data_IF_162495745601
#
_entry.id   IF_162495745601
#
_cell.length_a   1.000
_cell.length_b   1.000
_cell.length_c   1.000
_cell.angle_alpha   90.00
_cell.angle_beta   90.00
_cell.angle_gamma   90.00
#
_symmetry.space_group_name_H-M   'P 1'
#
loop_
_entity.id
_entity.type
_entity.pdbx_description
1 polymer ?
#
# COMPACT_ATOMS: atom_id res chain seq x y z
N UNK A 1 -6.20 -17.97 5.33
CA UNK A 1 -5.65 -16.95 5.36
C UNK A 1 -4.82 -16.72 6.62
N UNK A 2 -3.70 -16.76 6.44
CA UNK A 2 -2.24 -16.86 7.70
C UNK A 2 -1.84 -15.39 7.84
N UNK A 3 -1.55 -15.30 8.95
CA UNK A 3 -0.97 -14.23 9.34
C UNK A 3 -0.04 -14.25 10.04
N UNK A 4 0.97 -13.20 9.56
CA UNK A 4 2.52 -13.37 10.66
C UNK A 4 3.08 -11.86 10.96
N UNK A 5 3.04 -12.12 12.20
CA UNK A 5 3.84 -10.74 12.99
C UNK A 5 5.07 -10.95 13.17
N UNK A 6 5.91 -8.96 12.77
CA UNK A 6 7.02 -9.17 13.21
C UNK A 6 7.00 -7.91 13.87
N UNK A 7 7.96 -7.90 14.68
CA UNK A 7 8.44 -6.67 15.57
C UNK A 7 9.99 -5.81 15.15
N UNK A 8 9.27 -4.51 14.02
CA UNK A 8 10.31 -3.69 13.73
C UNK A 8 10.81 -3.75 12.21
N UNK A 9 11.19 -5.35 12.33
CA UNK A 9 12.01 -5.49 10.84
C UNK A 9 11.99 -7.46 10.95
N UNK A 10 12.14 -7.99 9.42
CA UNK A 10 12.24 -9.06 9.21
C UNK A 10 13.29 -9.72 10.05
N UNK A 11 12.90 -11.37 10.28
CA UNK A 11 14.51 -12.06 10.24
C UNK A 11 15.16 -12.14 9.52
N UNK A 12 16.55 -12.36 9.62
CA UNK A 12 17.83 -12.27 8.65
C UNK A 12 17.73 -13.35 7.60
N UNK A 13 16.59 -14.53 7.64
CA UNK A 13 16.43 -15.67 7.10
C UNK A 13 15.38 -15.11 5.93
N UNK A 14 14.73 -14.58 6.29
CA UNK A 14 13.09 -14.28 5.65
C UNK A 14 13.51 -14.05 4.26
N UNK A 15 12.72 -14.73 3.73
CA UNK A 15 12.44 -15.10 1.91
C UNK A 15 10.98 -14.75 1.54
N UNK A 16 10.46 -13.97 0.49
CA UNK A 16 9.42 -13.99 0.11
C UNK A 16 9.45 -13.45 -1.91
N UNK A 17 9.36 -14.36 -2.50
CA UNK A 17 9.23 -14.30 -4.08
C UNK A 17 8.39 -13.80 -4.72
N UNK A 18 8.32 -13.05 -6.05
CA UNK A 18 7.22 -12.23 -6.38
C UNK A 18 6.82 -10.53 -6.05
N UNK A 19 5.90 -10.50 -6.99
CA UNK A 19 5.60 -9.22 -6.40
C UNK A 19 4.77 -8.64 -5.32
N UNK A 20 5.22 -7.72 -4.58
CA UNK A 20 4.37 -7.23 -3.44
C UNK A 20 3.00 -6.45 -3.57
N UNK A 21 2.35 -7.19 -2.76
CA UNK A 21 1.60 -6.36 -2.44
C UNK A 21 1.55 -5.68 -1.08
N UNK A 22 1.18 -4.04 -1.15
CA UNK A 22 1.84 -3.80 0.42
C UNK A 22 0.43 -2.41 0.68
N UNK A 23 0.36 -2.42 1.99
CA UNK A 23 -0.43 -0.78 2.41
C UNK A 23 0.29 -0.99 3.50
N UNK A 24 0.36 0.47 4.39
CA UNK A 24 0.46 0.49 5.60
C UNK A 24 -0.67 1.25 6.52
N UNK A 25 -0.26 1.02 8.09
CA UNK A 25 -1.10 1.67 9.19
C UNK A 25 -0.55 2.70 9.63
N UNK A 26 -1.24 3.90 10.28
CA UNK A 26 -0.53 5.35 10.71
C UNK A 26 -1.47 5.55 11.93
N UNK A 27 -0.54 6.53 12.62
CA UNK A 27 -1.73 7.42 14.04
C UNK A 27 -3.13 7.92 13.14
N UNK A 28 -2.61 7.97 11.78
CA UNK A 28 -3.81 9.51 11.26
C UNK A 28 -2.89 9.80 9.69
N UNK A 29 -3.80 10.67 8.88
CA UNK A 29 -3.79 10.92 7.37
C UNK A 29 -2.36 12.19 7.30
N UNK A 30 -2.21 12.65 9.02
CA UNK A 30 -0.90 13.72 8.56
C UNK A 30 0.27 13.51 8.57
N UNK A 31 0.66 13.12 7.44
CA UNK A 31 2.42 12.99 6.98
C UNK A 31 3.43 13.69 8.18
N UNK A 32 3.26 14.57 8.90
CA UNK A 32 3.78 15.08 9.84
C UNK A 32 4.06 15.00 11.05
N UNK A 33 2.37 14.38 11.31
CA UNK A 33 2.02 14.36 13.11
C UNK A 33 2.06 12.84 13.31
N UNK A 34 1.29 12.26 12.35
CA UNK A 34 1.12 10.79 12.35
C UNK A 34 2.08 9.97 12.26
N UNK A 35 2.35 8.54 13.28
CA UNK A 35 3.70 8.01 13.08
C UNK A 35 3.21 6.62 12.13
N UNK A 36 4.19 5.89 11.26
CA UNK A 36 3.88 4.70 10.88
C UNK A 36 3.72 4.05 11.93
N UNK A 37 2.92 3.08 11.58
CA UNK A 37 2.71 1.98 13.34
C UNK A 37 2.76 0.14 12.52
N UNK A 38 1.78 0.22 11.52
CA UNK A 38 2.26 -1.07 10.68
C UNK A 38 2.85 -0.88 9.00
N UNK A 39 3.74 -1.56 8.59
CA UNK A 39 3.96 -1.87 7.52
C UNK A 39 3.23 -3.46 6.92
N UNK A 40 2.41 -3.61 5.94
CA UNK A 40 1.81 -4.93 5.65
C UNK A 40 1.86 -5.55 4.22
N UNK A 41 2.57 -6.83 4.02
CA UNK A 41 2.67 -7.25 2.64
C UNK A 41 1.92 -8.40 2.55
N UNK A 42 1.84 -8.77 0.89
CA UNK A 42 1.28 -10.19 0.85
C UNK A 42 2.70 -10.54 -0.67
N UNK A 43 2.78 -11.78 -1.12
CA UNK A 43 2.75 -12.33 -2.74
C UNK A 43 1.79 -12.64 -3.23
N UNK A 44 0.34 -12.88 -3.03
CA UNK A 44 -0.51 -13.20 -3.31
C UNK A 44 -0.92 -14.38 -2.99
N UNK A 45 0.20 -15.21 -2.17
CA UNK A 45 0.41 -16.90 -1.64
C UNK A 45 -1.11 -17.36 -0.89
N UNK A 46 -2.33 -15.59 -0.31
CA UNK A 46 -2.74 -16.24 0.82
C UNK A 46 -2.53 -15.47 1.96
N UNK A 47 -0.82 -15.28 2.13
CA UNK A 47 -0.51 -15.64 3.37
C UNK A 47 -0.52 -13.80 3.68
N UNK A 48 -0.03 -12.75 4.68
CA UNK A 48 0.25 -11.57 5.05
C UNK A 48 0.87 -11.56 6.03
N UNK A 49 2.08 -10.55 6.12
CA UNK A 49 2.84 -10.58 6.94
C UNK A 49 2.62 -8.76 6.85
N UNK A 50 2.63 -8.93 8.66
CA UNK A 50 2.77 -7.28 9.59
C UNK A 50 4.35 -7.73 10.10
N UNK A 51 4.62 -6.06 9.88
CA UNK A 51 6.14 -5.45 10.70
C UNK A 51 5.18 -4.14 11.18
N UNK A 52 5.18 -4.88 12.99
CA UNK A 52 4.18 -3.63 13.55
C UNK A 52 5.79 -2.74 14.22
N UNK A 53 6.01 -1.35 14.21
CA UNK A 53 6.86 -0.90 14.76
C UNK A 53 6.24 0.13 16.14
N UNK A 54 6.50 -0.80 17.80
CA UNK A 54 6.64 0.19 18.57
C UNK A 54 6.95 1.02 19.11
N UNK A 55 8.27 0.95 19.10
CA UNK A 55 9.59 1.57 19.47
C UNK A 55 9.91 2.82 19.09
N UNK A 56 8.97 3.45 18.04
CA UNK A 56 9.83 4.01 16.88
C UNK A 56 11.69 3.94 15.78
N UNK A 57 11.83 2.99 15.75
CA UNK A 57 12.66 2.40 15.79
C UNK A 57 12.56 1.73 14.23
N UNK A 58 12.82 2.69 13.15
CA UNK A 58 12.71 2.38 11.79
C UNK A 58 13.56 2.10 11.15
N UNK A 59 14.96 1.23 11.19
CA UNK A 59 16.17 0.80 11.17
C UNK A 59 15.60 0.00 9.78
N UNK A 60 14.60 -1.25 10.51
CA UNK A 60 14.21 -2.18 9.44
C UNK A 60 15.00 -2.75 8.30
N UNK A 61 16.31 -3.00 8.62
CA UNK A 61 17.71 -3.43 7.23
C UNK A 61 16.82 -4.77 6.39
N UNK A 62 16.20 -5.68 6.74
CA UNK A 62 15.34 -6.53 6.45
C UNK A 62 13.89 -6.41 5.10
N UNK A 63 13.22 -5.65 6.32
CA UNK A 63 11.85 -4.61 5.43
C UNK A 63 12.38 -3.63 4.22
N UNK A 64 13.35 -2.94 4.47
CA UNK A 64 14.22 -2.18 3.33
C UNK A 64 14.87 -2.84 2.23
N UNK A 65 15.63 -4.10 2.38
CA UNK A 65 16.25 -4.88 1.60
C UNK A 65 15.08 -5.30 0.44
N UNK A 66 13.82 -6.03 1.85
CA UNK A 66 12.90 -6.63 0.56
C UNK A 66 11.82 -5.58 -0.05
N UNK A 67 11.54 -4.27 -0.37
CA UNK A 67 10.86 -3.35 -0.43
C UNK A 67 11.59 -2.41 -1.43
N UNK A 68 12.84 -2.33 -1.53
CA UNK A 68 14.17 -1.81 -2.33
C UNK A 68 14.36 -2.90 -3.24
N UNK A 69 13.84 -3.85 -3.70
CA UNK A 69 14.46 -4.46 -4.74
C UNK A 69 13.41 -4.09 -5.66
N UNK A 70 13.84 -3.79 -7.15
CA UNK A 70 13.68 -3.29 -8.23
C UNK A 70 12.77 -4.14 -9.30
N UNK A 71 13.70 -5.97 -8.91
CA UNK A 71 12.89 -6.61 -10.41
C UNK A 71 10.88 -6.97 -9.76
N UNK A 72 10.65 -6.58 -8.15
CA UNK A 72 9.11 -7.03 -7.82
C UNK A 72 8.83 -5.37 -8.43
N UNK A 73 7.64 -5.50 -8.50
CA UNK A 73 6.42 -4.34 -8.92
C UNK A 73 5.76 -4.50 -6.92
N UNK A 74 5.63 -3.23 -6.52
CA UNK A 74 5.28 -2.89 -5.63
C UNK A 74 3.43 -2.27 -6.16
N UNK A 75 2.39 -3.24 -5.12
CA UNK A 75 1.30 -3.18 -5.47
C UNK A 75 0.66 -2.20 -4.33
N UNK A 76 -0.48 -1.26 -4.41
CA UNK A 76 -0.81 -0.63 -3.33
C UNK A 76 -2.34 -0.51 -3.94
N UNK A 77 -2.89 0.12 -3.19
CA UNK A 77 -4.10 0.91 -2.68
C UNK A 77 -4.02 2.35 -2.41
N UNK A 78 -3.97 3.20 -3.01
CA UNK A 78 -3.54 4.58 -3.37
C UNK A 78 -2.38 4.77 -2.51
N UNK A 79 -1.58 4.26 -3.49
CA UNK A 79 0.06 4.35 -3.29
C UNK A 79 0.53 5.94 -2.92
N UNK A 80 0.17 7.03 -2.75
CA UNK A 80 0.43 8.30 -2.85
C UNK A 80 0.70 8.85 -1.13
N UNK A 81 -0.03 7.64 -0.43
CA UNK A 81 0.11 8.14 1.00
C UNK A 81 0.99 7.08 1.56
N UNK A 82 0.87 5.97 1.23
CA UNK A 82 2.06 4.67 1.89
C UNK A 82 3.74 5.24 1.29
N UNK A 83 3.46 5.79 0.18
CA UNK A 83 4.98 5.97 -0.28
C UNK A 83 5.39 6.81 0.44
N UNK A 84 4.75 8.37 0.94
CA UNK A 84 5.18 9.20 1.54
C UNK A 84 5.52 8.77 3.11
N UNK A 85 5.03 8.10 3.59
CA UNK A 85 4.98 7.31 5.06
C UNK A 85 6.06 6.53 5.03
N UNK A 86 6.14 5.58 4.18
CA UNK A 86 7.49 4.81 3.76
C UNK A 86 8.81 5.59 3.30
N UNK A 87 8.26 6.63 2.96
CA UNK A 87 10.06 7.39 2.80
C UNK A 87 9.84 8.22 4.02
N UNK A 88 9.61 9.01 4.53
CA UNK A 88 9.43 10.01 5.84
C UNK A 88 10.06 8.47 6.69
N UNK A 89 9.46 7.94 7.12
CA UNK A 89 10.12 6.96 8.65
C UNK A 89 11.15 5.57 8.13
N UNK A 90 10.87 5.48 6.75
CA UNK A 90 12.00 3.90 6.49
C UNK A 90 13.43 4.37 6.06
N UNK A 91 13.06 6.12 5.29
CA UNK A 91 14.29 6.59 4.19
C UNK A 91 14.35 5.94 2.91
N UNK A 92 13.32 5.20 2.64
CA UNK A 92 13.85 4.56 1.46
C UNK A 92 12.55 5.27 -0.06
N UNK A 93 12.95 5.28 -0.87
CA UNK A 93 12.70 5.56 -2.45
C UNK A 93 11.61 4.52 -3.02
N UNK A 94 10.64 4.03 -3.12
CA UNK A 94 10.04 2.64 -3.72
C UNK A 94 10.02 3.06 -5.35
N UNK A 95 10.24 2.05 -6.42
CA UNK A 95 10.06 2.21 -7.56
C UNK A 95 9.24 1.15 -8.54
N UNK A 96 8.44 1.12 -9.61
CA UNK A 96 8.30 -0.28 -9.85
C UNK A 96 6.79 -0.12 -9.23
N UNK A 97 5.80 0.67 -9.29
CA UNK A 97 4.92 0.54 -8.50
C UNK A 97 3.44 0.19 -9.21
N UNK A 98 2.82 -0.42 -8.57
CA UNK A 98 1.26 -0.46 -9.72
C UNK A 98 0.06 -0.13 -8.68
N UNK A 99 -0.70 0.81 -8.50
CA UNK A 99 -1.31 1.61 -7.96
C UNK A 99 -2.85 1.00 -8.42
N UNK A 100 -4.18 0.41 -7.95
CA UNK A 100 -4.84 0.23 -8.09
C UNK A 100 -6.07 1.03 -8.09
N UNK A 101 -6.06 2.30 -7.33
CA UNK A 101 -7.39 3.17 -7.35
C UNK A 101 -6.87 3.85 -8.48
N UNK A 102 -5.57 4.29 -8.83
CA UNK A 102 -5.32 5.07 -9.83
C UNK A 102 -6.15 3.89 -11.45
N UNK A 103 -5.50 3.19 -11.63
CA UNK A 103 -5.67 2.09 -12.60
C UNK A 103 -7.62 1.60 -12.35
N UNK A 104 -8.14 2.05 -11.22
CA UNK A 104 -9.56 1.73 -11.40
C UNK A 104 -10.32 3.12 -11.72
N UNK A 105 -9.65 4.86 -11.71
CA UNK A 105 -9.83 5.76 -11.87
C UNK A 105 -10.22 5.97 -13.34
N UNK A 106 -9.11 5.43 -13.85
CA UNK A 106 -8.24 5.43 -15.23
C UNK A 106 -9.70 4.24 -16.02
N UNK A 107 -9.99 3.58 -15.57
CA UNK A 107 -10.63 2.41 -16.49
C UNK A 107 -12.51 2.20 -15.94
N UNK A 108 -12.72 2.04 -14.66
CA UNK A 108 -13.95 2.05 -14.28
C UNK A 108 -14.88 3.42 -14.14
N UNK A 109 -14.62 4.08 -14.99
CA UNK A 109 -15.04 5.13 -15.16
C UNK A 109 -16.61 5.66 -15.38
N UNK A 110 -17.43 4.75 -15.50
CA UNK A 110 -18.83 4.27 -15.06
C UNK A 110 -18.90 4.33 -13.73
N UNK A 111 -18.21 4.77 -12.58
CA UNK A 111 -18.23 5.04 -11.35
C UNK A 111 -17.68 5.89 -10.46
N UNK A 112 -17.84 6.62 -9.39
CA UNK A 112 -17.21 6.90 -8.24
C UNK A 112 -16.30 6.48 -7.69
N UNK A 113 -16.85 5.20 -7.14
CA UNK A 113 -16.68 4.52 -6.02
C UNK A 113 -15.22 3.38 -6.10
N UNK A 114 -14.09 4.18 -6.05
CA UNK A 114 -12.89 3.66 -5.82
C UNK A 114 -12.39 3.02 -5.22
N UNK A 115 -12.77 3.39 -3.71
CA UNK A 115 -12.53 2.74 -2.88
C UNK A 115 -11.93 0.97 -2.66
N UNK A 116 -10.83 0.29 -1.98
CA UNK A 116 -10.80 -1.13 -2.04
C UNK A 116 -12.08 -2.17 -2.04
N UNK A 117 -12.61 -1.71 -0.77
CA UNK A 117 -13.82 -2.35 -0.29
C UNK A 117 -14.66 -2.67 -1.27
N UNK A 118 -14.86 -0.76 -2.60
CA UNK A 118 -15.67 -1.40 -3.95
C UNK A 118 -14.98 -2.18 -4.31
N UNK A 119 -13.96 -2.16 -5.04
CA UNK A 119 -13.38 -2.76 -5.49
C UNK A 119 -13.08 -4.60 -5.78
N UNK A 120 -13.00 -4.91 -4.53
CA UNK A 120 -12.69 -6.16 -3.96
C UNK A 120 -14.41 -6.73 -3.97
N UNK A 121 -15.48 -5.97 -3.61
CA UNK A 121 -16.68 -6.17 -4.01
C UNK A 121 -16.88 -6.54 -5.27
N UNK A 122 -17.37 -5.60 -6.40
CA UNK A 122 -17.26 -5.80 -7.41
C UNK A 122 -16.53 -6.22 -8.40
N UNK A 123 -15.00 -6.46 -8.16
CA UNK A 123 -14.23 -6.97 -9.11
C UNK A 123 -14.20 -8.46 -8.90
N UNK A 124 -14.23 -8.54 -7.57
CA UNK A 124 -13.76 -10.09 -6.77
C UNK A 124 -14.75 -10.68 -5.99
N UNK A 125 -16.08 -10.08 -6.09
CA UNK A 125 -17.37 -10.55 -5.33
C UNK A 125 -16.84 -11.06 -3.72
N UNK A 126 -15.86 -10.34 -3.31
CA UNK A 126 -15.81 -10.05 -1.68
C UNK A 126 -15.91 -8.97 -1.04
N UNK A 127 -16.57 -9.34 0.11
CA UNK A 127 -17.03 -8.14 0.84
C UNK A 127 -15.64 -8.05 1.84
N UNK A 128 -15.16 -7.25 1.86
CA UNK A 128 -14.25 -6.45 3.14
C UNK A 128 -14.83 -5.55 4.33
N UNK A 129 -14.30 -5.48 5.70
CA UNK A 129 -14.71 -4.59 6.39
C UNK A 129 -14.06 -3.31 6.58
N UNK A 130 -14.29 -2.23 7.45
CA UNK A 130 -13.70 -1.11 7.45
C UNK A 130 -13.94 -0.84 8.57
N UNK A 131 -14.04 -2.03 9.69
CA UNK A 131 -14.34 -1.57 10.91
C UNK A 131 -12.95 -0.79 11.87
N UNK A 132 -11.89 -1.68 11.53
CA UNK A 132 -10.68 -1.01 12.10
C UNK A 132 -9.69 -0.11 11.21
N UNK A 133 -10.18 0.71 10.19
CA UNK A 133 -9.65 1.72 9.17
C UNK A 133 -9.33 2.77 10.80
N UNK A 134 -9.84 2.98 11.39
CA UNK A 134 -10.04 4.12 12.52
C UNK A 134 -9.91 3.88 14.02
N UNK A 135 -8.76 2.38 13.98
CA UNK A 135 -8.35 1.93 15.05
C UNK A 135 -7.13 2.71 15.54
N UNK A 136 -7.22 2.53 17.02
CA UNK A 136 -5.82 2.90 17.31
C UNK A 136 -4.62 2.27 17.15
N UNK A 137 -4.09 2.35 15.99
CA UNK A 137 -2.85 1.81 15.35
C UNK A 137 -1.21 1.95 16.46
N UNK A 138 -1.35 3.02 17.38
CA UNK A 138 -0.20 3.26 18.27
C UNK A 138 -0.33 2.44 19.27
N UNK A 139 -1.37 1.52 19.58
CA UNK A 139 -0.89 0.21 20.48
C UNK A 139 0.26 -0.52 20.55
N UNK A 140 0.93 -0.69 21.77
CA UNK A 140 1.80 -1.94 21.62
C UNK A 140 1.90 -3.21 21.39
N UNK A 141 0.27 -3.93 21.36
CA UNK A 141 -0.38 -4.81 20.96
C UNK A 141 -1.19 -4.77 20.04
N UNK A 142 -1.49 -5.21 18.67
CA UNK A 142 -2.67 -5.23 17.49
C UNK A 142 -3.62 -6.05 18.29
N UNK A 143 -4.55 -5.74 18.23
CA UNK A 143 -5.98 -7.17 18.65
C UNK A 143 -5.80 -7.71 17.22
N UNK A 144 -6.24 -8.70 17.46
CA UNK A 144 -6.82 -10.22 16.65
C UNK A 144 -7.56 -9.08 15.12
N UNK A 145 -8.67 -8.39 15.19
CA UNK A 145 -9.43 -7.45 14.44
C UNK A 145 -8.95 -7.15 13.56
N UNK A 146 -7.75 -5.66 14.20
CA UNK A 146 -6.76 -5.05 13.32
C UNK A 146 -5.82 -5.84 12.63
N UNK A 147 -5.19 -7.01 13.39
CA UNK A 147 -4.44 -8.18 12.76
C UNK A 147 -5.31 -8.61 11.17
N UNK A 148 -6.44 -8.88 11.37
CA UNK A 148 -7.17 -9.48 10.15
C UNK A 148 -7.33 -8.28 9.18
N UNK A 149 -7.90 -7.36 9.48
CA UNK A 149 -7.83 -5.99 8.47
C UNK A 149 -6.97 -5.35 7.69
N UNK A 150 -5.50 -5.18 8.42
CA UNK A 150 -4.88 -5.00 8.08
C UNK A 150 -4.20 -6.21 7.14
N UNK A 151 -4.42 -7.38 7.00
CA UNK A 151 -4.28 -8.77 6.36
C UNK A 151 -5.27 -8.60 4.96
N UNK A 152 -6.36 -8.51 4.84
CA UNK A 152 -7.47 -7.88 3.92
C UNK A 152 -7.07 -6.97 3.51
N UNK A 153 -6.35 -5.90 3.56
CA UNK A 153 -5.87 -4.73 3.01
C UNK A 153 -5.09 -5.20 1.39
N UNK A 154 -3.88 -6.22 1.39
CA UNK A 154 -2.81 -6.72 0.73
C UNK A 154 -3.13 -7.71 0.44
N UNK A 155 -4.01 -8.67 0.83
CA UNK A 155 -4.51 -10.38 -0.18
C UNK A 155 -5.04 -10.27 -1.53
N UNK A 156 -5.59 -9.11 -1.60
CA UNK A 156 -6.50 -9.27 -3.32
C UNK A 156 -6.07 -7.93 -4.09
N UNK A 157 -4.83 -7.60 -3.74
CA UNK A 157 -4.19 -6.64 -4.48
C UNK A 157 -3.73 -7.23 -5.78
N UNK A 158 -3.18 -8.42 -5.49
CA UNK A 158 -2.91 -9.51 -7.07
C UNK A 158 -3.97 -9.42 -7.88
N UNK A 159 -4.90 -9.65 -7.17
CA UNK A 159 -6.04 -10.29 -8.26
C UNK A 159 -6.79 -8.72 -8.98
N UNK A 160 -6.94 -7.36 -8.02
CA UNK A 160 -7.43 -6.63 -8.72
C UNK A 160 -6.48 -6.04 -9.60
N UNK A 161 -4.94 -6.04 -9.07
CA UNK A 161 -3.96 -5.87 -10.55
C UNK A 161 -4.20 -6.69 -11.58
N UNK A 162 -4.37 -8.00 -11.45
CA UNK A 162 -4.71 -8.54 -12.79
C UNK A 162 -5.81 -8.39 -13.71
N UNK A 163 -6.68 -8.13 -12.73
CA UNK A 163 -8.05 -7.45 -13.58
C UNK A 163 -8.25 -6.35 -14.12
N UNK A 164 -7.52 -5.26 -13.75
CA UNK A 164 -7.29 -3.51 -13.94
C UNK A 164 -6.58 -3.62 -14.63
N UNK A 165 -5.32 -4.11 -14.66
CA UNK A 165 -3.92 -4.22 -15.98
C UNK A 165 -4.69 -4.88 -17.07
N UNK A 166 -6.01 -5.84 -17.38
CA UNK A 166 -6.25 -6.48 -18.32
C UNK A 166 -7.46 -4.96 -18.95
N UNK A 167 -8.14 -4.09 -18.22
CA UNK A 167 -9.03 -2.76 -18.37
C UNK A 167 -8.32 -1.90 -18.85
N UNK A 168 -7.08 -1.66 -18.50
CA UNK A 168 -6.12 -0.40 -19.35
C UNK A 168 -5.87 -0.85 -20.46
N UNK A 169 -5.22 -2.51 -20.74
CA UNK A 169 -4.85 -3.01 -21.62
C UNK A 169 -5.98 -2.61 -22.91
N UNK A 170 -7.42 -3.11 -22.43
CA UNK A 170 -8.65 -2.79 -23.25
C UNK A 170 -8.79 -1.88 -23.98
N UNK A 171 -8.82 -0.67 -22.91
CA UNK A 171 -9.23 1.00 -23.15
C UNK A 171 -7.88 1.53 -23.40
N UNK A 172 -7.01 1.28 -23.69
CA UNK A 172 -5.53 1.64 -24.50
C UNK A 172 -4.56 2.81 -23.31
N UNK A 173 -5.19 2.25 -22.21
CA UNK A 173 -4.43 3.31 -20.85
C UNK A 173 -3.72 2.78 -20.09
N UNK A 174 -3.37 1.74 -20.78
CA UNK A 174 -1.86 1.04 -19.74
C UNK A 174 -0.64 1.83 -19.53
N UNK A 175 -0.47 2.41 -20.84
CA UNK A 175 1.04 3.23 -20.98
C UNK A 175 0.70 4.66 -19.85
N UNK A 176 -0.40 5.43 -19.71
CA UNK A 176 -0.71 6.54 -19.21
C UNK A 176 -0.54 6.02 -17.67
N UNK A 177 -1.37 4.73 -17.36
CA UNK A 177 -1.28 4.49 -15.80
C UNK A 177 0.55 4.24 -15.54
N UNK A 178 1.37 3.92 -16.34
CA UNK A 178 2.38 3.37 -16.26
C UNK A 178 3.11 4.75 -16.15
N UNK A 179 3.32 6.00 -17.03
CA UNK A 179 3.40 7.30 -16.75
C UNK A 179 3.36 7.93 -14.99
N UNK A 180 2.06 7.42 -15.20
CA UNK A 180 1.38 8.28 -13.81
C UNK A 180 2.05 7.12 -12.68
N UNK A 181 2.34 5.67 -12.53
CA UNK A 181 2.93 5.18 -11.35
C UNK A 181 4.55 5.60 -11.64
N UNK A 182 5.57 5.99 -12.48
CA UNK A 182 6.50 6.65 -12.19
C UNK A 182 6.35 7.99 -12.01
N UNK A 183 5.69 8.70 -11.98
CA UNK A 183 5.17 9.72 -10.91
C UNK A 183 4.67 10.00 -9.46
N UNK A 184 4.48 8.61 -9.15
CA UNK A 184 3.82 8.86 -7.86
C UNK A 184 4.98 8.93 -6.69
N UNK A 185 6.18 7.78 -6.97
CA UNK A 185 6.89 8.75 -5.95
C UNK A 185 7.40 10.30 -6.11
N UNK A 186 7.02 10.88 -6.82
CA UNK A 186 7.21 12.39 -6.67
C UNK A 186 6.54 12.67 -6.33
N UNK A 187 5.00 12.26 -6.50
CA UNK A 187 4.00 13.27 -6.21
C UNK A 187 4.02 13.14 -4.02
N UNK A 188 4.35 11.49 -3.92
CA UNK A 188 4.76 11.47 -2.19
C UNK A 188 5.62 12.33 -2.00
N UNK A 189 6.90 13.08 -2.36
CA UNK A 189 7.71 13.93 -2.17
C UNK A 189 7.02 15.17 -1.69
N UNK A 190 6.54 15.82 -3.02
CA UNK A 190 5.53 16.99 -2.86
C UNK A 190 4.89 16.91 -1.63
N UNK A 191 4.16 15.92 -1.49
CA UNK A 191 3.26 16.04 -0.24
C UNK A 191 3.64 16.47 1.11
N UNK A 192 5.27 16.00 0.91
CA UNK A 192 6.22 15.29 2.36
C UNK A 192 6.88 17.09 2.56
N UNK A 193 6.59 17.87 1.07
CA UNK A 193 7.25 18.92 1.65
C UNK A 193 6.25 20.58 1.77
N UNK A 194 4.94 19.82 1.70
CA UNK A 194 3.79 20.85 1.90
C UNK A 194 3.21 21.05 0.72
N UNK A 195 3.20 20.43 -0.55
CA UNK A 195 2.13 20.78 -1.27
C UNK A 195 1.16 19.69 -1.21
N UNK A 196 1.00 18.80 -0.21
CA UNK A 196 -0.39 17.92 -0.17
C UNK A 196 -1.64 18.68 -0.76
N UNK A 197 -2.14 19.57 -0.41
CA UNK A 197 -3.50 19.89 -0.59
C UNK A 197 -3.53 20.84 -1.70
N UNK A 198 -2.26 21.20 -2.98
CA UNK A 198 -1.99 22.07 -4.06
C UNK A 198 -1.74 20.52 -5.20
N UNK A 199 -2.89 20.67 -6.28
CA UNK A 199 -2.12 20.02 -7.43
C UNK A 199 -1.58 21.11 -8.24
N UNK A 200 0.05 20.82 -8.18
CA UNK A 200 1.11 21.42 -8.70
C UNK A 200 0.87 21.57 -10.20
N UNK A 201 0.00 21.30 -11.24
CA UNK A 201 -0.41 21.68 -12.49
C UNK A 201 -1.41 22.78 -12.69
N UNK A 202 -2.40 22.89 -11.28
CA UNK A 202 -3.18 23.50 -11.14
C UNK A 202 -2.62 25.59 -11.14
N UNK A 203 -3.27 26.10 -11.96
CA UNK A 203 -2.84 27.58 -11.77
C UNK A 203 -3.11 28.37 -10.44
#
# INVERSE_FOLDING_TARGET
>A
MTIKIYQNDLPNNFKLEGDLAIDTETMGLNLHRDKLCLLQFSNGNGEAHLVHFTNQDYTAPNVKALLLDKTRCKIFHFARFDLASIKKYLSIDLENIFCTKISSKLVRTYTDSHGLKDLCRELLNINISKQQQSSYWGADNLSSEQKEYAAKDVLYLHQLKDILQKMLLKENRYELAQDIFRFLPIRANLDLIGWNEIDIFMH
#
